data_IF_422554232913
#
_entry.id   IF_422554232913
#
_cell.length_a   1.000
_cell.length_b   1.000
_cell.length_c   1.000
_cell.angle_alpha   90.00
_cell.angle_beta   90.00
_cell.angle_gamma   90.00
#
_symmetry.space_group_name_H-M   'P 1'
#
loop_
_entity.id
_entity.type
_entity.pdbx_description
1 polymer ?
#
# COMPACT_ATOMS: atom_id res chain seq x y z
N UNK A 1 -1.78 5.95 22.39
CA UNK A 1 -2.97 5.13 22.71
C UNK A 1 -3.27 4.22 22.89
N UNK A 2 -3.89 3.67 24.16
CA UNK A 2 -3.68 2.28 24.92
C UNK A 2 -4.00 1.01 23.64
N UNK A 3 -3.36 0.10 23.79
CA UNK A 3 -3.29 -0.97 22.91
C UNK A 3 -4.31 -1.68 22.89
N UNK A 4 -5.67 -1.22 23.80
CA UNK A 4 -7.22 -2.18 23.67
C UNK A 4 -8.04 -0.87 23.25
N UNK A 5 -7.56 0.68 22.83
CA UNK A 5 -8.64 0.99 22.57
C UNK A 5 -8.12 1.65 20.93
N UNK A 6 -7.28 1.47 20.94
CA UNK A 6 -6.43 1.59 19.38
C UNK A 6 -7.23 0.32 18.57
N UNK A 7 -7.81 0.46 17.43
CA UNK A 7 -8.45 -0.84 16.43
C UNK A 7 -6.89 -1.15 16.03
N UNK A 8 -5.97 -0.81 15.73
CA UNK A 8 -4.76 -1.50 15.56
C UNK A 8 -3.78 -2.57 16.23
N UNK A 9 -4.61 -3.48 16.01
CA UNK A 9 -4.17 -5.01 16.03
C UNK A 9 -2.50 -4.75 16.27
N UNK A 10 -2.19 -4.99 17.21
CA UNK A 10 -1.00 -5.17 18.03
C UNK A 10 0.46 -6.47 17.49
N UNK A 11 -0.44 -7.06 16.33
CA UNK A 11 -0.03 -7.76 15.58
C UNK A 11 0.78 -6.68 14.60
N UNK A 12 0.33 -5.89 14.25
CA UNK A 12 1.10 -4.73 12.94
C UNK A 12 2.23 -4.13 14.10
N UNK A 13 2.50 -4.06 15.23
CA UNK A 13 3.43 -3.57 15.18
C UNK A 13 5.29 -4.51 15.91
N UNK A 14 4.46 -5.95 15.45
CA UNK A 14 5.23 -7.09 15.80
C UNK A 14 5.94 -7.70 14.47
N UNK A 15 5.20 -6.94 13.28
CA UNK A 15 6.19 -7.29 11.55
C UNK A 15 7.46 -5.89 11.79
N UNK A 16 7.38 -5.10 12.46
CA UNK A 16 8.54 -4.38 12.78
C UNK A 16 9.10 -5.00 13.42
N UNK A 17 8.87 -4.49 14.70
CA UNK A 17 9.46 -5.49 15.85
C UNK A 17 9.77 -7.11 15.95
N UNK A 18 10.90 -7.39 15.61
CA UNK A 18 11.73 -9.13 15.22
C UNK A 18 10.69 -9.87 16.64
N UNK A 19 10.11 -10.97 16.41
CA UNK A 19 9.89 -11.46 17.18
C UNK A 19 10.51 -11.65 18.53
N UNK A 20 11.46 -11.46 18.76
CA UNK A 20 12.85 -11.08 19.61
C UNK A 20 12.50 -10.29 20.43
N UNK A 21 11.63 -9.78 20.71
CA UNK A 21 11.10 -8.27 21.37
C UNK A 21 9.69 -8.97 22.27
N UNK A 22 10.18 -8.98 23.59
CA UNK A 22 8.67 -9.51 24.34
C UNK A 22 7.86 -8.13 24.44
N UNK A 23 6.61 -8.37 24.90
CA UNK A 23 5.27 -7.45 25.15
C UNK A 23 5.39 -6.19 26.08
N UNK A 24 6.23 -6.38 26.87
CA UNK A 24 6.77 -5.69 27.89
C UNK A 24 8.08 -4.40 27.04
N UNK A 25 8.98 -5.30 26.54
CA UNK A 25 9.89 -4.13 25.55
C UNK A 25 9.49 -3.30 24.65
N UNK A 26 8.42 -3.45 24.25
CA UNK A 26 7.73 -2.75 22.99
C UNK A 26 6.81 -1.87 24.01
N UNK A 27 6.16 -1.85 24.69
CA UNK A 27 5.53 -1.24 25.50
C UNK A 27 6.54 0.29 26.07
N UNK A 28 7.46 -0.04 26.79
CA UNK A 28 8.81 0.83 26.77
C UNK A 28 8.85 1.88 25.74
N UNK A 29 9.04 1.34 24.74
CA UNK A 29 9.63 1.66 23.50
C UNK A 29 8.39 2.67 22.79
N UNK A 30 7.34 2.10 23.05
CA UNK A 30 5.73 3.04 22.40
C UNK A 30 5.94 3.74 23.47
N UNK A 31 5.84 3.91 24.53
CA UNK A 31 5.71 4.98 25.48
C UNK A 31 6.44 6.47 25.38
N UNK A 32 7.23 6.19 24.25
CA UNK A 32 8.33 7.31 24.36
C UNK A 32 7.64 8.19 23.32
N UNK A 33 6.24 7.99 22.37
CA UNK A 33 6.17 8.51 21.45
C UNK A 33 4.65 9.06 21.87
N UNK A 34 4.20 10.02 21.08
CA UNK A 34 2.56 10.71 20.80
C UNK A 34 1.78 9.74 20.82
N UNK A 35 0.44 10.12 20.51
CA UNK A 35 -0.56 9.11 19.68
C UNK A 35 -0.78 9.57 18.50
N UNK A 36 -0.01 10.49 17.99
CA UNK A 36 -0.14 11.09 16.59
C UNK A 36 1.07 10.54 16.06
N UNK A 37 2.07 10.96 16.87
CA UNK A 37 3.24 9.73 15.85
C UNK A 37 3.19 8.55 15.48
N UNK A 38 2.60 7.67 16.77
CA UNK A 38 2.16 6.43 17.06
C UNK A 38 1.43 5.92 15.48
N UNK A 39 0.62 6.96 15.41
CA UNK A 39 -0.57 7.24 14.15
C UNK A 39 -0.09 6.97 12.70
N UNK A 40 1.02 8.04 12.81
CA UNK A 40 2.01 8.13 11.90
C UNK A 40 2.75 7.14 11.09
N UNK A 41 3.43 6.66 12.68
CA UNK A 41 4.17 5.44 12.03
C UNK A 41 3.41 4.32 11.72
N UNK A 42 2.04 3.99 12.34
CA UNK A 42 1.80 3.03 12.03
C UNK A 42 0.80 2.93 10.32
N UNK A 43 0.14 3.89 10.16
CA UNK A 43 0.01 4.68 8.46
C UNK A 43 1.16 4.40 7.78
N UNK A 44 2.31 4.93 7.95
CA UNK A 44 3.80 4.88 7.16
C UNK A 44 3.74 2.64 7.26
N UNK A 45 3.53 2.51 8.15
CA UNK A 45 3.89 0.97 8.26
C UNK A 45 3.37 0.07 7.15
N UNK A 46 1.32 0.56 7.39
CA UNK A 46 1.02 -0.07 6.61
C UNK A 46 0.21 -0.24 5.26
N UNK A 47 1.15 1.59 4.74
CA UNK A 47 1.30 1.43 3.43
C UNK A 47 2.97 0.89 2.48
N UNK A 48 3.37 0.57 2.88
CA UNK A 48 4.66 -0.51 2.69
C UNK A 48 4.76 -2.15 3.39
N UNK A 49 5.67 -2.26 2.36
CA UNK A 49 5.93 -3.86 3.10
C UNK A 49 7.67 -4.27 1.99
N UNK A 50 8.50 -4.98 2.76
CA UNK A 50 9.99 -4.88 2.36
C UNK A 50 10.72 -3.40 1.62
N UNK A 51 10.42 -2.43 2.32
CA UNK A 51 11.11 -1.41 2.12
C UNK A 51 10.46 -0.39 0.81
N UNK A 52 9.35 -1.30 -0.04
CA UNK A 52 8.35 -0.97 -1.00
C UNK A 52 7.20 -0.44 -0.82
N UNK A 53 6.35 0.42 -1.56
CA UNK A 53 5.18 1.31 -1.43
C UNK A 53 4.07 0.23 -2.42
N UNK A 54 2.47 -0.10 -1.44
CA UNK A 54 1.38 -0.47 -2.25
C UNK A 54 1.19 0.28 -3.27
N UNK A 55 0.94 -0.50 -4.98
CA UNK A 55 0.63 0.53 -5.88
C UNK A 55 -1.31 0.34 -5.33
N UNK A 56 -1.66 1.61 -5.75
CA UNK A 56 -3.37 1.40 -5.25
C UNK A 56 -3.95 0.64 -6.58
N UNK A 57 -3.55 0.50 -7.57
CA UNK A 57 -4.23 -0.39 -8.48
C UNK A 57 -4.19 -1.57 -8.32
N UNK A 58 -3.10 -2.34 -8.01
CA UNK A 58 -2.93 -3.75 -7.61
C UNK A 58 -3.03 -4.25 -6.53
N UNK A 59 -2.37 -3.57 -5.28
CA UNK A 59 -1.85 -3.83 -4.22
C UNK A 59 -0.67 -4.18 -3.78
N UNK A 60 0.29 -4.75 -4.64
CA UNK A 60 1.23 -4.93 -4.37
C UNK A 60 2.64 -4.34 -4.37
N UNK A 61 3.32 -4.50 -3.47
CA UNK A 61 4.32 -3.29 -2.95
C UNK A 61 5.40 -3.28 -4.01
N UNK A 62 5.01 -2.46 -5.16
CA UNK A 62 6.02 -1.91 -6.06
C UNK A 62 6.48 -0.71 -5.94
N UNK A 63 6.13 -0.05 -5.57
CA UNK A 63 6.78 1.27 -5.70
C UNK A 63 7.50 1.47 -5.00
N UNK A 64 9.04 2.15 -5.08
CA UNK A 64 10.14 2.83 -4.13
C UNK A 64 9.59 3.51 -3.47
N UNK A 65 8.75 4.57 -4.00
CA UNK A 65 8.08 5.52 -2.90
C UNK A 65 6.70 5.92 -2.77
N UNK A 66 6.25 6.52 -1.65
CA UNK A 66 5.04 6.68 -1.00
C UNK A 66 4.50 7.45 -2.43
N UNK A 67 3.12 6.55 -2.41
CA UNK A 67 1.86 7.07 -3.77
C UNK A 67 1.34 8.38 -3.47
N UNK A 68 2.50 9.39 -3.77
CA UNK A 68 1.78 10.81 -2.99
C UNK A 68 1.93 11.54 -4.32
N UNK A 69 1.66 11.18 -5.45
CA UNK A 69 2.05 12.07 -6.76
C UNK A 69 3.67 11.66 -7.07
N UNK A 70 4.31 10.87 -7.02
CA UNK A 70 5.60 11.11 -7.49
C UNK A 70 5.66 9.99 -9.03
N UNK A 71 4.34 9.82 -9.92
CA UNK A 71 4.35 9.63 -11.12
C UNK A 71 5.39 8.25 -11.66
N UNK A 72 5.50 7.75 -10.20
CA UNK A 72 6.22 6.19 -10.65
C UNK A 72 5.06 5.04 -10.92
N UNK A 73 5.87 4.65 -12.35
CA UNK A 73 4.67 3.33 -12.99
C UNK A 73 4.76 2.20 -12.01
N UNK A 74 3.91 1.36 -11.68
CA UNK A 74 3.54 -0.09 -10.81
C UNK A 74 3.90 -1.03 -12.02
N UNK A 75 5.39 -1.60 -11.98
CA UNK A 75 5.75 -2.52 -13.03
C UNK A 75 4.88 -4.07 -13.54
N UNK A 76 4.22 -4.05 -12.05
CA UNK A 76 2.68 -5.06 -11.94
C UNK A 76 1.40 -4.93 -13.08
N UNK A 77 1.34 -3.87 -13.09
CA UNK A 77 0.13 -3.98 -13.32
C UNK A 77 0.21 -2.53 -14.76
N UNK A 78 1.16 -1.75 -14.46
CA UNK A 78 1.17 0.15 -15.14
C UNK A 78 0.32 0.80 -15.13
N UNK A 79 -0.25 0.89 -13.95
CA UNK A 79 -0.59 2.25 -13.41
C UNK A 79 0.36 2.83 -13.21
N UNK A 80 0.55 4.24 -13.48
CA UNK A 80 0.63 5.49 -13.13
C UNK A 80 0.47 6.28 -12.08
N UNK A 81 1.29 6.21 -10.66
CA UNK A 81 0.76 7.16 -9.53
C UNK A 81 -0.13 8.54 -9.76
N UNK A 82 -1.12 8.99 -9.25
CA UNK A 82 -1.94 10.09 -9.97
C UNK A 82 -2.27 11.08 -8.68
N UNK A 83 -2.12 11.76 -7.82
CA UNK A 83 -2.73 12.12 -7.07
C UNK A 83 -4.34 12.42 -6.98
N UNK A 84 -3.74 12.74 -8.07
CA UNK A 84 -5.89 13.16 -8.41
C UNK A 84 -6.39 11.57 -8.82
N UNK A 85 -6.22 11.10 -9.31
CA UNK A 85 -6.71 9.39 -9.25
C UNK A 85 -6.88 9.06 -8.13
N UNK A 86 -5.95 9.24 -7.16
CA UNK A 86 -5.83 8.50 -6.02
C UNK A 86 -6.70 8.89 -4.60
N UNK A 87 -6.99 10.15 -5.37
CA UNK A 87 -8.13 11.04 -4.20
C UNK A 87 -9.59 11.16 -4.57
N UNK A 88 -9.53 11.09 -6.30
CA UNK A 88 -10.98 10.77 -6.74
C UNK A 88 -10.99 9.46 -7.71
N UNK A 89 -11.02 8.15 -7.01
CA UNK A 89 -11.04 7.01 -7.93
C UNK A 89 -11.48 6.43 -8.64
N UNK A 90 -12.69 7.96 -9.15
CA UNK A 90 -13.49 7.59 -10.35
C UNK A 90 -13.29 8.59 -11.45
N UNK A 91 -12.39 9.59 -11.26
CA UNK A 91 -11.95 10.19 -12.09
C UNK A 91 -11.30 9.57 -13.07
N UNK A 92 -11.43 9.84 -14.45
CA UNK A 92 -10.67 9.07 -16.02
C UNK A 92 -10.38 10.61 -16.38
N UNK A 93 -8.92 10.04 -17.41
CA UNK A 93 -8.35 11.20 -18.19
C UNK A 93 -6.99 12.02 -17.40
N UNK A 94 -7.02 11.34 -16.32
CA UNK A 94 -5.72 12.06 -15.53
C UNK A 94 -4.35 11.14 -16.08
N UNK A 95 -2.90 11.21 -15.70
CA UNK A 95 -2.17 10.20 -16.20
C UNK A 95 -2.19 9.10 -16.87
N UNK A 96 -3.30 8.46 -15.88
CA UNK A 96 -3.91 7.70 -16.67
C UNK A 96 -5.24 7.83 -17.16
N UNK A 97 -5.41 6.98 -18.59
CA UNK A 97 -7.10 7.07 -18.84
C UNK A 97 -8.12 6.46 -18.51
N UNK A 98 -8.46 5.45 -18.00
CA UNK A 98 -9.00 4.98 -17.35
C UNK A 98 -9.15 5.83 -15.38
N UNK A 99 -10.13 5.38 -14.99
CA UNK A 99 -9.95 5.62 -13.20
C UNK A 99 -9.26 4.84 -12.73
N UNK A 100 -9.25 5.36 -11.59
CA UNK A 100 -8.30 3.92 -10.74
C UNK A 100 -9.04 2.89 -10.80
N UNK A 101 -10.43 2.87 -9.95
CA UNK A 101 -11.09 1.71 -9.54
C UNK A 101 -11.99 0.81 -11.30
N UNK A 102 -11.49 1.29 -12.14
CA UNK A 102 -11.83 0.59 -13.66
C UNK A 102 -10.58 -0.19 -13.81
N UNK A 103 -9.68 0.50 -13.43
CA UNK A 103 -7.66 -0.23 -13.65
C UNK A 103 -7.65 -1.13 -12.36
N UNK A 104 -8.18 -1.08 -11.41
CA UNK A 104 -8.08 -2.10 -10.52
C UNK A 104 -8.94 -3.28 -10.60
N UNK A 105 -10.12 -2.94 -11.28
CA UNK A 105 -11.51 -4.11 -11.87
C UNK A 105 -10.33 -4.80 -13.36
N UNK A 106 -9.71 -3.72 -14.23
CA UNK A 106 -8.94 -4.19 -15.35
C UNK A 106 -7.92 -5.45 -14.97
N UNK A 107 -7.08 -4.88 -13.82
CA UNK A 107 -6.40 -5.63 -13.13
C UNK A 107 -6.74 -7.03 -13.04
N UNK A 108 -7.49 -7.30 -12.02
CA UNK A 108 -8.51 -8.79 -11.74
C UNK A 108 -8.81 -9.61 -13.32
N UNK A 109 -9.85 -8.61 -13.92
CA UNK A 109 -9.95 -9.77 -14.84
C UNK A 109 -8.36 -9.44 -16.20
N UNK A 110 -7.36 -9.37 -16.21
CA UNK A 110 -6.45 -9.11 -17.15
C UNK A 110 -5.03 -8.93 -16.73
N UNK A 111 -4.59 -8.80 -15.73
CA UNK A 111 -3.82 -8.27 -14.78
C UNK A 111 -2.73 -7.13 -15.45
N UNK A 112 -3.72 -6.31 -16.03
CA UNK A 112 -2.91 -4.63 -16.19
C UNK A 112 -4.25 -3.77 -15.92
N UNK A 113 -3.77 -2.54 -15.62
CA UNK A 113 -4.32 -1.21 -15.89
C UNK A 113 -5.42 -1.04 -16.58
N UNK A 114 -5.19 -1.16 -18.07
CA UNK A 114 -5.81 -1.17 -19.45
C UNK A 114 -5.06 -1.91 -19.78
N UNK A 115 -5.93 -2.70 -20.90
CA UNK A 115 -5.89 -4.24 -21.82
C UNK A 115 -4.86 -3.83 -22.74
N UNK A 116 -4.31 -2.64 -23.44
CA UNK A 116 -3.42 -2.10 -24.34
C UNK A 116 -1.94 -2.38 -23.28
N UNK A 117 -2.16 -2.45 -22.03
CA UNK A 117 -0.68 -2.34 -21.13
C UNK A 117 -0.11 -3.70 -20.47
N UNK A 118 -0.98 -4.82 -21.17
CA UNK A 118 -0.53 -6.39 -20.59
C UNK A 118 0.21 -6.60 -21.63
N UNK A 119 1.22 -6.08 -22.64
CA UNK A 119 2.14 -6.30 -22.89
C UNK A 119 3.32 -5.49 -21.87
N UNK A 120 3.28 -4.94 -21.24
CA UNK A 120 4.49 -3.94 -20.75
C UNK A 120 4.38 -4.35 -18.90
N UNK A 121 3.50 -5.31 -18.47
CA UNK A 121 3.53 -6.22 -17.28
C UNK A 121 4.56 -6.98 -16.99
N UNK A 122 4.55 -7.15 -15.92
CA UNK A 122 5.85 -7.96 -15.43
C UNK A 122 4.72 -9.04 -13.93
N UNK A 123 4.89 -10.34 -13.99
CA UNK A 123 4.18 -11.20 -13.38
C UNK A 123 4.68 -10.82 -12.13
N UNK A 124 3.87 -10.48 -11.21
CA UNK A 124 4.07 -10.73 -9.49
C UNK A 124 4.86 -12.27 -9.09
N UNK A 125 6.06 -11.70 -8.43
CA UNK A 125 6.70 -13.29 -7.59
C UNK A 125 6.04 -13.59 -6.34
N UNK A 126 6.86 -14.47 -5.71
CA UNK A 126 6.61 -14.76 -4.36
C UNK A 126 7.48 -13.14 -3.61
N UNK A 127 7.97 -12.97 -3.41
CA UNK A 127 8.55 -12.01 -3.15
C UNK A 127 7.64 -10.23 -3.04
N UNK A 128 6.73 -10.16 -4.58
CA UNK A 128 5.85 -9.17 -4.22
C UNK A 128 4.71 -9.41 -3.15
N UNK A 129 4.45 -8.56 -2.42
CA UNK A 129 3.83 -8.67 -1.16
C UNK A 129 1.94 -7.44 -1.61
N UNK A 130 1.22 -8.59 -1.29
CA UNK A 130 0.00 -7.94 -1.51
C UNK A 130 -0.29 -7.40 -0.52
N UNK A 131 -1.16 -6.23 -0.39
CA UNK A 131 -1.47 -5.37 0.92
C UNK A 131 -3.07 -6.66 1.14
N UNK A 132 -2.87 -6.50 3.02
CA UNK A 132 -4.03 -7.88 3.05
C UNK A 132 -4.89 -7.06 3.31
N UNK A 133 -5.09 -5.61 3.43
CA UNK A 133 -6.01 -4.73 3.20
C UNK A 133 -6.84 -4.48 1.75
N UNK A 134 -5.96 -4.89 0.77
CA UNK A 134 -6.43 -4.11 -0.84
C UNK A 134 -7.50 -4.96 -0.75
N UNK A 135 -8.80 -3.93 -1.53
CA UNK A 135 -10.27 -4.58 -1.99
C UNK A 135 -10.17 -3.63 -2.77
N UNK A 136 -11.12 -4.75 -4.55
CA UNK A 136 -11.15 -4.47 -5.96
C UNK A 136 -12.67 -3.59 -4.95
N UNK A 137 -12.77 -2.69 -5.92
CA UNK A 137 -14.03 -1.88 -5.83
C UNK A 137 -14.93 -2.13 -6.99
#
# INVERSE_FOLDING_TARGET
MNPEKSSTNYESYRLFFSRKYSKNQLSKVLEKFSDEELIEIVGFQRSCANGKFYCDCCGYNTLGERPTGNYEICNICFWEDDPIQSSEPDYEGGANRVSLNQAKRNFDEFGACEKTMVTNVMKADKNDIRNPKYKIK
#
